data_IF_168028755206
#
_entry.id   IF_168028755206
#
_cell.length_a   1.000
_cell.length_b   1.000
_cell.length_c   1.000
_cell.angle_alpha   90.00
_cell.angle_beta   90.00
_cell.angle_gamma   90.00
#
_symmetry.space_group_name_H-M   'P 1'
#
loop_
_entity.id
_entity.type
_entity.pdbx_description
1 polymer ?
#
# COMPACT_ATOMS: atom_id res chain seq x y z
N UNK A 1 6.06 -35.08 13.06
CA UNK A 1 4.85 -35.01 11.89
C UNK A 1 3.71 -34.83 12.72
N UNK A 2 3.03 -34.67 13.93
CA UNK A 2 1.75 -34.39 14.05
C UNK A 2 1.56 -32.87 15.04
N UNK A 3 2.56 -32.58 15.30
CA UNK A 3 3.07 -31.49 16.25
C UNK A 3 3.21 -30.21 15.27
N UNK A 4 4.04 -30.45 14.36
CA UNK A 4 4.22 -29.06 13.16
C UNK A 4 2.73 -28.89 12.25
N UNK A 5 1.59 -29.20 12.31
CA UNK A 5 0.89 -29.61 11.80
C UNK A 5 -0.17 -28.56 12.34
N UNK A 6 -0.15 -28.66 14.02
CA UNK A 6 -1.35 -28.17 14.72
C UNK A 6 -0.67 -26.45 15.08
N UNK A 7 1.42 -26.38 15.12
CA UNK A 7 1.79 -25.35 15.25
C UNK A 7 0.92 -24.25 13.90
N UNK A 8 1.04 -24.68 12.80
CA UNK A 8 1.01 -23.81 11.31
C UNK A 8 -0.57 -23.43 11.75
N UNK A 9 -1.36 -24.29 12.03
CA UNK A 9 -2.55 -24.14 12.19
C UNK A 9 -3.06 -22.73 13.43
N UNK A 10 -2.04 -22.96 14.25
CA UNK A 10 -2.27 -21.62 15.48
C UNK A 10 -1.69 -20.25 15.15
N UNK A 11 -0.46 -20.57 13.85
CA UNK A 11 0.19 -19.89 13.73
C UNK A 11 -0.11 -18.79 13.01
N UNK A 12 -0.95 -19.16 11.61
CA UNK A 12 -2.04 -18.53 10.74
C UNK A 12 -2.61 -17.51 10.86
N UNK A 13 -3.66 -18.26 11.37
CA UNK A 13 -4.63 -17.17 12.23
C UNK A 13 -4.32 -16.28 13.00
N UNK A 14 -3.08 -16.43 14.18
CA UNK A 14 -2.24 -15.44 14.79
C UNK A 14 -1.77 -14.13 14.34
N UNK A 15 -0.94 -14.90 12.92
CA UNK A 15 -0.26 -13.58 12.23
C UNK A 15 -1.33 -12.77 11.18
N UNK A 16 -2.21 -13.60 10.68
CA UNK A 16 -3.15 -12.76 9.63
C UNK A 16 -4.70 -11.68 11.14
N UNK A 17 -4.70 -11.53 12.03
CA UNK A 17 -5.05 -11.58 13.48
C UNK A 17 -4.28 -10.27 13.66
N UNK A 18 -3.10 -10.33 13.91
CA UNK A 18 -1.93 -8.82 14.34
C UNK A 18 -1.94 -8.55 12.79
N UNK A 19 -1.71 -8.66 11.85
CA UNK A 19 -2.37 -7.93 10.37
C UNK A 19 -3.48 -7.20 10.58
N UNK A 20 -4.46 -7.90 10.67
CA UNK A 20 -5.59 -6.93 10.44
C UNK A 20 -5.88 -5.84 11.61
N UNK A 21 -5.67 -6.65 12.70
CA UNK A 21 -5.62 -5.55 14.00
C UNK A 21 -4.79 -4.25 14.19
N UNK A 22 -3.22 -5.13 13.48
CA UNK A 22 -2.25 -3.30 12.77
C UNK A 22 -3.33 -2.51 11.64
N UNK A 23 -3.76 -3.31 10.78
CA UNK A 23 -4.32 -2.26 9.64
C UNK A 23 -5.65 -1.46 10.10
N UNK A 24 -6.19 -2.34 11.09
CA UNK A 24 -7.25 -1.57 11.41
C UNK A 24 -7.30 -0.33 12.96
N UNK A 25 -6.32 -0.63 13.27
CA UNK A 25 -5.78 -0.04 14.34
C UNK A 25 -5.01 1.64 13.71
N UNK A 26 -4.28 1.06 12.60
CA UNK A 26 -3.55 2.31 12.16
C UNK A 26 -4.79 2.98 11.14
N UNK A 27 -6.18 2.59 10.62
CA UNK A 27 -6.84 2.88 9.82
C UNK A 27 -8.07 3.99 11.05
N UNK A 28 -7.99 3.58 12.19
CA UNK A 28 -8.79 4.14 13.05
C UNK A 28 -8.44 5.34 13.80
N UNK A 29 -6.73 5.35 13.81
CA UNK A 29 -5.75 6.31 14.10
C UNK A 29 -5.42 7.02 13.14
N UNK A 30 -5.92 7.02 11.74
CA UNK A 30 -5.63 7.82 10.74
C UNK A 30 -7.34 8.72 10.76
N UNK A 31 -8.72 7.73 11.08
CA UNK A 31 -9.58 8.77 11.33
C UNK A 31 -9.74 9.50 12.11
N UNK A 32 -9.52 8.47 13.50
CA UNK A 32 -9.75 9.62 14.71
C UNK A 32 -9.06 10.71 14.81
N UNK A 33 -7.49 10.47 15.10
CA UNK A 33 -6.39 11.79 14.76
C UNK A 33 -6.04 12.05 13.50
N UNK A 34 -6.43 12.73 12.40
CA UNK A 34 -6.12 13.27 11.36
C UNK A 34 -5.01 13.87 11.45
N UNK A 35 -5.23 15.00 12.16
CA UNK A 35 -4.11 16.40 12.76
C UNK A 35 -2.40 15.67 13.33
N UNK A 36 -2.61 14.15 13.74
CA UNK A 36 -1.64 14.19 14.16
C UNK A 36 -0.64 12.72 13.49
N UNK A 37 -1.56 12.14 12.12
CA UNK A 37 -0.67 11.38 11.67
C UNK A 37 -0.34 12.13 10.10
N UNK A 38 1.28 11.75 9.42
CA UNK A 38 1.52 12.27 7.95
C UNK A 38 0.25 12.07 7.02
N UNK A 39 -0.15 10.63 7.41
CA UNK A 39 -1.62 10.38 5.46
C UNK A 39 -3.27 11.38 6.26
N UNK A 40 -2.98 12.22 7.99
CA UNK A 40 -4.34 12.62 7.96
C UNK A 40 -3.46 14.24 7.19
N UNK A 41 -2.61 14.92 7.46
CA UNK A 41 -1.73 16.09 7.06
C UNK A 41 -2.02 16.08 5.61
N UNK A 42 -1.65 14.54 4.96
CA UNK A 42 -1.69 14.64 3.77
C UNK A 42 -2.53 14.98 2.74
N UNK A 43 -3.90 14.64 3.66
CA UNK A 43 -4.93 14.44 2.67
C UNK A 43 -5.76 16.04 2.69
N UNK A 44 -5.54 17.02 3.82
CA UNK A 44 -6.00 18.22 3.90
C UNK A 44 -5.21 18.97 3.00
N UNK A 45 -3.70 18.86 3.20
CA UNK A 45 -2.10 19.07 1.85
C UNK A 45 -3.67 19.05 0.55
N UNK A 46 -3.86 18.05 0.35
CA UNK A 46 -4.30 17.30 -1.12
C UNK A 46 -5.47 18.08 -1.29
N UNK A 47 -6.25 18.47 -0.53
CA UNK A 47 -7.49 19.42 -0.15
C UNK A 47 -7.16 20.32 -1.19
N UNK A 48 -6.41 21.50 -0.34
CA UNK A 48 -5.65 22.65 -0.39
C UNK A 48 -5.09 22.65 -1.65
N UNK A 49 -4.27 21.80 -2.13
CA UNK A 49 -3.54 22.29 -3.26
C UNK A 49 -4.86 21.81 -4.25
N UNK A 50 -5.96 20.96 -4.45
CA UNK A 50 -6.91 21.04 -5.05
C UNK A 50 -7.67 21.96 -5.50
N UNK A 51 -8.06 22.95 -4.23
CA UNK A 51 -8.55 24.23 -4.26
C UNK A 51 -7.94 25.14 -4.87
N UNK A 52 -6.55 24.92 -4.56
CA UNK A 52 -5.24 26.57 -5.40
C UNK A 52 -5.36 25.96 -6.50
N UNK A 53 -5.40 24.85 -7.30
CA UNK A 53 -5.51 24.44 -8.48
C UNK A 53 -6.93 24.77 -9.62
N UNK A 54 -7.93 24.75 -8.57
CA UNK A 54 -9.08 24.81 -9.07
C UNK A 54 -9.27 26.71 -8.94
N UNK A 55 -8.68 27.44 -8.41
CA UNK A 55 -8.63 29.02 -8.00
C UNK A 55 -7.81 29.64 -9.58
N UNK A 56 -6.88 29.10 -10.12
CA UNK A 56 -5.91 29.75 -11.32
C UNK A 56 -5.85 28.18 -12.13
N UNK A 57 -7.05 28.01 -12.83
CA UNK A 57 -6.57 26.74 -13.88
C UNK A 57 -6.18 27.13 -15.17
N UNK A 58 -5.66 28.59 -15.46
CA UNK A 58 -5.09 28.31 -16.58
C UNK A 58 -3.48 28.71 -16.46
N UNK A 59 -3.20 29.27 -14.50
CA UNK A 59 -1.61 29.12 -14.46
C UNK A 59 -1.46 27.38 -14.00
N UNK A 60 -2.37 27.28 -13.18
CA UNK A 60 -1.94 26.13 -12.44
C UNK A 60 -2.35 24.35 -13.62
N UNK A 61 -3.16 24.74 -14.05
CA UNK A 61 -3.44 23.33 -14.77
C UNK A 61 -2.60 22.59 -15.32
N UNK A 62 -1.41 23.14 -16.31
CA UNK A 62 -0.14 22.41 -17.02
C UNK A 62 0.67 21.77 -15.27
N UNK A 63 0.61 21.67 -13.95
CA UNK A 63 1.26 21.23 -13.06
C UNK A 63 -0.08 20.25 -12.44
N UNK A 64 -0.97 20.42 -12.44
CA UNK A 64 -2.12 19.57 -11.75
C UNK A 64 -1.88 18.14 -13.09
N UNK A 65 -2.15 18.39 -14.33
CA UNK A 65 -2.16 17.59 -15.40
C UNK A 65 -0.22 16.37 -15.12
N UNK A 66 0.90 17.23 -14.80
CA UNK A 66 1.85 16.60 -14.88
C UNK A 66 2.23 15.90 -13.51
N UNK A 67 1.80 16.60 -12.16
CA UNK A 67 1.17 15.59 -11.28
C UNK A 67 0.53 14.35 -11.46
N UNK A 68 -0.55 14.44 -11.88
CA UNK A 68 -1.44 13.27 -12.55
C UNK A 68 -0.79 12.35 -12.90
N UNK A 69 -0.03 12.86 -13.64
CA UNK A 69 0.95 11.21 -14.91
C UNK A 69 1.86 11.30 -14.10
N UNK A 70 2.48 11.81 -13.43
CA UNK A 70 3.30 11.63 -12.22
C UNK A 70 3.14 10.13 -11.52
N UNK A 71 2.35 10.37 -10.96
CA UNK A 71 1.71 9.22 -9.52
C UNK A 71 0.98 8.66 -10.49
N UNK A 72 0.49 8.39 -11.87
CA UNK A 72 0.37 7.16 -12.98
C UNK A 72 1.04 6.49 -13.28
N UNK A 73 2.59 7.10 -13.04
CA UNK A 73 3.64 6.62 -13.54
C UNK A 73 4.11 6.00 -12.30
N UNK A 74 4.47 6.50 -11.81
CA UNK A 74 4.78 5.81 -10.40
C UNK A 74 4.00 4.81 -9.65
N UNK A 75 2.82 4.58 -9.76
CA UNK A 75 1.86 3.48 -10.07
C UNK A 75 2.72 2.09 -10.81
N UNK A 76 2.35 2.74 -12.11
CA UNK A 76 2.53 1.58 -12.85
C UNK A 76 3.69 1.25 -12.73
N UNK A 77 4.93 1.45 -12.70
CA UNK A 77 6.45 1.25 -12.06
C UNK A 77 6.04 0.34 -10.86
N UNK A 78 4.85 0.60 -9.75
CA UNK A 78 5.13 -0.04 -8.48
C UNK A 78 4.30 -1.47 -8.98
N UNK A 79 3.18 -1.22 -9.94
CA UNK A 79 2.71 -2.51 -10.39
C UNK A 79 4.29 -3.46 -11.05
N UNK A 80 4.32 -3.07 -12.03
CA UNK A 80 5.61 -3.68 -12.80
C UNK A 80 6.12 -4.22 -11.84
N UNK A 81 6.97 -4.05 -10.51
CA UNK A 81 7.40 -4.65 -9.48
C UNK A 81 7.03 -5.07 -8.90
N UNK A 82 5.98 -5.25 -8.18
CA UNK A 82 4.92 -6.28 -7.41
C UNK A 82 4.66 -7.30 -8.54
N UNK A 83 4.08 -7.45 -9.71
CA UNK A 83 3.91 -8.42 -10.97
C UNK A 83 5.55 -9.28 -10.84
N UNK A 84 7.05 -8.42 -11.03
CA UNK A 84 8.33 -8.74 -11.31
C UNK A 84 8.48 -10.01 -9.97
N UNK A 85 8.12 -8.86 -8.39
CA UNK A 85 8.64 -9.85 -7.53
C UNK A 85 7.64 -11.20 -7.35
N UNK A 86 6.49 -11.02 -7.28
CA UNK A 86 5.38 -11.93 -7.76
C UNK A 86 5.80 -13.28 -8.48
N UNK A 87 6.48 -12.92 -9.60
CA UNK A 87 6.75 -13.76 -10.61
C UNK A 87 8.36 -14.80 -10.02
N UNK A 88 8.98 -13.93 -9.56
CA UNK A 88 10.36 -14.38 -8.94
C UNK A 88 9.96 -15.27 -8.10
N UNK A 89 9.41 -14.75 -6.79
CA UNK A 89 9.11 -15.47 -6.00
C UNK A 89 8.75 -17.16 -5.94
N UNK A 90 7.34 -16.72 -7.13
CA UNK A 90 6.90 -17.99 -7.91
C UNK A 90 7.97 -18.99 -8.62
N UNK A 91 9.08 -18.70 -9.03
CA UNK A 91 9.90 -19.16 -9.65
C UNK A 91 11.12 -20.11 -8.50
N UNK A 92 11.18 -19.47 -7.58
CA UNK A 92 12.11 -19.55 -6.85
C UNK A 92 11.98 -20.97 -5.66
N UNK A 93 10.21 -20.88 -5.36
CA UNK A 93 9.49 -21.79 -4.57
C UNK A 93 8.73 -22.91 -5.59
N UNK A 94 8.46 -23.09 -6.76
CA UNK A 94 8.68 -23.89 -7.42
C UNK A 94 9.65 -24.94 -8.39
N UNK A 95 10.94 -24.18 -7.95
CA UNK A 95 12.08 -25.12 -7.80
C UNK A 95 12.59 -25.54 -6.67
N UNK A 96 12.31 -25.45 -5.51
CA UNK A 96 12.27 -26.03 -4.47
C UNK A 96 11.19 -26.62 -4.36
N UNK A 97 10.38 -27.11 -4.32
CA UNK A 97 8.91 -28.07 -4.46
C UNK A 97 9.37 -29.31 -5.45
N UNK A 98 10.38 -29.08 -6.59
CA UNK A 98 11.17 -29.87 -7.44
C UNK A 98 11.61 -30.80 -6.97
N UNK A 99 12.94 -30.60 -6.02
CA UNK A 99 13.87 -31.00 -5.72
C UNK A 99 13.40 -31.79 -4.58
N UNK A 100 12.42 -31.78 -3.69
CA UNK A 100 11.98 -33.00 -2.63
C UNK A 100 10.74 -33.40 -3.04
#
# INVERSE_FOLDING_TARGET
MMEEHQLDYALVPLGLAIFLAYHAWLMFTIIRYPRRTVIGINSESRHNWVLSVMTDPIKNGVLAVQTIRNNIMASTLLATTAITLSSIISVFVSNKSSFT
#
